data_IF_589245886411
#
_entry.id   IF_589245886411
#
_cell.length_a   1.000
_cell.length_b   1.000
_cell.length_c   1.000
_cell.angle_alpha   90.00
_cell.angle_beta   90.00
_cell.angle_gamma   90.00
#
_symmetry.space_group_name_H-M   'P 1'
#
loop_
_entity.id
_entity.type
_entity.pdbx_description
1 polymer ?
#
# COMPACT_ATOMS: atom_id res chain seq x y z
N UNK A 1 61.92 -27.24 -15.78
CA UNK A 1 61.02 -27.06 -16.16
C UNK A 1 59.88 -27.55 -15.61
N UNK A 2 59.53 -28.19 -15.40
CA UNK A 2 57.88 -29.03 -14.91
C UNK A 2 57.54 -28.47 -13.24
N UNK A 3 59.13 -27.77 -12.56
CA UNK A 3 58.15 -27.38 -10.98
C UNK A 3 58.15 -25.73 -11.08
N UNK A 4 58.62 -25.24 -12.30
CA UNK A 4 58.23 -23.72 -12.38
C UNK A 4 56.98 -23.66 -13.00
N UNK A 5 56.45 -24.52 -14.02
CA UNK A 5 55.32 -24.37 -14.62
C UNK A 5 54.13 -24.67 -13.38
N UNK A 6 54.36 -25.88 -12.40
CA UNK A 6 53.41 -26.20 -11.41
C UNK A 6 53.18 -25.22 -10.14
N UNK A 7 54.30 -24.24 -10.26
CA UNK A 7 54.18 -23.11 -9.33
C UNK A 7 53.49 -21.60 -10.22
N UNK A 8 53.50 -21.78 -11.23
CA UNK A 8 52.68 -20.77 -12.23
C UNK A 8 51.06 -21.27 -11.87
N UNK A 9 51.18 -22.48 -12.19
CA UNK A 9 49.45 -22.68 -12.06
C UNK A 9 49.35 -22.93 -10.91
N UNK A 10 49.84 -22.78 -9.42
CA UNK A 10 49.63 -22.65 -8.37
C UNK A 10 49.57 -20.63 -8.05
N UNK A 11 49.90 -20.19 -8.62
CA UNK A 11 49.90 -18.35 -8.47
C UNK A 11 48.81 -18.37 -9.81
N UNK A 12 48.34 -19.14 -10.36
CA UNK A 12 46.81 -18.36 -11.26
C UNK A 12 45.90 -19.36 -10.36
N UNK A 13 45.81 -20.16 -9.83
CA UNK A 13 44.30 -20.58 -9.42
C UNK A 13 44.31 -19.70 -8.06
N UNK A 14 45.20 -19.01 -7.35
CA UNK A 14 45.22 -18.20 -6.47
C UNK A 14 44.67 -17.29 -6.90
N UNK A 15 44.34 -16.54 -7.35
CA UNK A 15 44.10 -15.33 -8.24
C UNK A 15 42.17 -15.39 -8.85
N UNK A 16 41.75 -16.70 -8.99
CA UNK A 16 40.27 -17.20 -9.61
C UNK A 16 39.55 -17.02 -7.83
N UNK A 17 40.16 -16.97 -7.19
CA UNK A 17 39.55 -17.29 -5.70
C UNK A 17 39.26 -15.76 -4.99
N UNK A 18 39.71 -14.68 -5.47
CA UNK A 18 38.94 -13.15 -5.21
C UNK A 18 37.55 -13.12 -5.18
N UNK A 19 36.93 -13.68 -4.78
CA UNK A 19 35.23 -13.82 -4.60
C UNK A 19 35.04 -12.63 -3.54
N UNK A 20 34.58 -11.75 -4.73
CA UNK A 20 34.58 -10.13 -4.16
C UNK A 20 33.46 -9.82 -3.23
N UNK A 21 33.77 -9.85 -1.85
CA UNK A 21 32.59 -10.02 -0.72
C UNK A 21 32.07 -8.73 -0.57
N UNK A 22 30.83 -8.34 -1.64
CA UNK A 22 30.29 -7.58 -1.53
C UNK A 22 30.26 -6.65 -0.53
N UNK A 23 31.11 -5.78 -0.04
CA UNK A 23 30.78 -4.97 1.18
C UNK A 23 29.60 -4.44 1.29
N UNK A 24 28.53 -4.66 2.28
CA UNK A 24 27.03 -4.08 2.68
C UNK A 24 27.87 -3.21 3.43
N UNK A 25 27.07 -1.81 2.61
CA UNK A 25 27.54 -0.90 3.77
C UNK A 25 26.64 -0.28 4.34
N UNK A 26 25.00 -0.27 3.71
CA UNK A 26 24.00 -0.33 4.47
C UNK A 26 23.07 -1.40 4.41
N UNK A 27 22.13 -1.54 5.43
CA UNK A 27 21.01 -2.55 5.78
C UNK A 27 20.12 -2.26 5.73
N UNK A 28 19.03 -1.83 4.96
CA UNK A 28 17.37 -1.43 5.22
C UNK A 28 17.15 -2.60 5.18
N UNK A 29 15.96 -2.16 6.87
CA UNK A 29 14.76 -3.11 6.98
C UNK A 29 13.35 -2.57 6.37
N UNK A 30 12.68 -3.15 5.82
CA UNK A 30 11.46 -2.92 5.55
C UNK A 30 10.14 -3.90 5.92
N UNK A 31 9.35 -3.01 6.76
CA UNK A 31 8.28 -4.05 7.51
C UNK A 31 6.88 -3.39 6.44
N UNK A 32 6.36 -4.24 6.00
CA UNK A 32 5.27 -4.27 5.03
C UNK A 32 3.92 -5.24 5.84
N UNK A 33 2.83 -4.11 5.60
CA UNK A 33 1.77 -4.53 6.32
C UNK A 33 1.21 -5.85 5.83
N UNK A 34 0.77 -5.59 4.27
CA UNK A 34 -0.08 -7.12 3.40
C UNK A 34 0.64 -7.48 2.21
N UNK A 35 0.18 -8.30 1.85
CA UNK A 35 0.90 -9.30 0.92
C UNK A 35 -0.04 -9.04 -0.02
N UNK A 36 -0.45 -8.01 -0.72
CA UNK A 36 -1.24 -7.47 -2.08
C UNK A 36 -0.44 -7.39 -3.59
N UNK A 37 -1.42 -7.06 -4.36
CA UNK A 37 -0.56 -6.83 -5.64
C UNK A 37 0.16 -5.24 -5.47
N UNK A 38 -0.65 -4.69 -5.20
CA UNK A 38 -0.32 -3.08 -4.73
C UNK A 38 1.03 -3.18 -3.78
N UNK A 39 1.17 -3.81 -2.59
CA UNK A 39 1.90 -3.90 -1.78
C UNK A 39 3.39 -4.61 -2.90
N UNK A 40 2.70 -5.71 -3.44
CA UNK A 40 4.10 -6.37 -4.19
C UNK A 40 5.05 -5.27 -5.49
N UNK A 41 3.69 -4.28 -6.08
CA UNK A 41 4.99 -3.41 -6.69
C UNK A 41 5.64 -2.44 -6.02
N UNK A 42 5.34 -1.59 -4.82
CA UNK A 42 5.93 -0.93 -4.03
C UNK A 42 7.20 -1.42 -3.77
N UNK A 43 6.81 -2.96 -3.20
CA UNK A 43 8.48 -3.58 -2.73
C UNK A 43 9.12 -4.05 -4.23
N UNK A 44 8.79 -4.19 -5.33
CA UNK A 44 9.35 -4.28 -6.68
C UNK A 44 10.09 -2.79 -7.00
N UNK A 45 9.48 -1.54 -6.52
CA UNK A 45 10.00 -0.44 -6.73
C UNK A 45 11.25 -0.21 -5.89
N UNK A 46 11.25 -0.35 -4.51
CA UNK A 46 12.06 -0.11 -3.26
C UNK A 46 13.49 -1.24 -3.88
N UNK A 47 13.27 -2.57 -4.22
CA UNK A 47 14.35 -3.47 -4.94
C UNK A 47 14.91 -2.62 -5.71
N UNK A 48 14.09 -2.30 -7.03
CA UNK A 48 14.85 -1.72 -8.18
C UNK A 48 15.34 -0.69 -7.78
N UNK A 49 15.08 0.42 -6.82
CA UNK A 49 15.48 1.65 -6.72
C UNK A 49 16.85 0.91 -6.15
N UNK A 50 16.84 0.26 -4.88
CA UNK A 50 18.24 -0.35 -4.41
C UNK A 50 19.34 -0.46 -5.30
N UNK A 51 18.78 -0.82 -6.07
CA UNK A 51 20.18 -1.30 -7.20
C UNK A 51 20.97 -0.33 -7.91
N UNK A 52 20.65 0.87 -7.89
CA UNK A 52 21.41 2.04 -8.14
C UNK A 52 22.46 2.46 -7.36
N UNK A 53 22.09 1.74 -6.03
CA UNK A 53 23.18 2.45 -4.81
C UNK A 53 24.07 1.17 -4.38
N UNK A 54 25.57 1.61 -4.00
CA UNK A 54 26.44 0.61 -3.92
C UNK A 54 26.38 0.39 -2.37
N UNK A 55 26.20 -1.30 -2.25
CA UNK A 55 26.62 -2.11 -0.97
C UNK A 55 25.12 -1.55 -0.19
N UNK A 56 23.92 -1.30 -0.53
CA UNK A 56 22.92 -1.56 0.21
C UNK A 56 22.39 -2.93 -0.18
N UNK A 57 22.01 -2.94 1.08
CA UNK A 57 20.75 -4.24 1.47
C UNK A 57 19.57 -4.02 2.19
N UNK A 58 18.67 -4.44 1.02
CA UNK A 58 17.16 -4.59 1.44
C UNK A 58 16.83 -5.89 1.88
N UNK A 59 16.40 -5.82 3.40
CA UNK A 59 15.59 -7.07 3.51
C UNK A 59 13.87 -6.85 3.88
N UNK A 60 13.08 -7.46 2.72
CA UNK A 60 11.36 -7.12 3.54
C UNK A 60 10.81 -7.99 4.10
N UNK A 61 10.13 -7.99 4.78
CA UNK A 61 8.92 -8.69 5.89
C UNK A 61 7.62 -8.02 6.06
N UNK A 62 6.63 -9.01 5.62
CA UNK A 62 5.39 -8.82 5.32
C UNK A 62 4.77 -9.67 6.84
N UNK A 63 3.96 -8.64 7.07
CA UNK A 63 2.74 -8.75 8.29
C UNK A 63 1.68 -9.81 8.21
N UNK A 64 1.13 -9.36 6.81
CA UNK A 64 -0.25 -10.40 6.00
C UNK A 64 -0.85 -9.99 6.95
N UNK A 65 -1.26 -8.71 6.99
CA UNK A 65 -2.59 -8.00 7.48
C UNK A 65 -2.41 -8.54 8.83
N UNK A 66 -1.48 -8.66 9.97
CA UNK A 66 -1.60 -8.82 11.35
C UNK A 66 -0.69 -7.97 12.12
N UNK A 67 -1.14 -7.06 12.87
CA UNK A 67 -0.39 -6.28 13.74
C UNK A 67 0.54 -7.13 14.50
N UNK A 68 0.32 -8.20 15.60
CA UNK A 68 1.43 -9.33 16.15
C UNK A 68 2.29 -9.08 15.48
N UNK A 69 2.09 -9.58 13.93
CA UNK A 69 3.54 -10.18 13.47
C UNK A 69 4.24 -9.23 12.70
N UNK A 70 3.39 -7.75 12.29
CA UNK A 70 4.21 -6.43 12.21
C UNK A 70 4.95 -5.90 13.69
N UNK A 71 4.45 -5.92 14.50
CA UNK A 71 5.61 -5.81 16.02
C UNK A 71 6.72 -6.89 16.13
N UNK A 72 6.41 -7.68 15.32
CA UNK A 72 7.46 -8.95 15.48
C UNK A 72 8.78 -8.80 14.33
N UNK A 73 8.52 -8.55 13.39
CA UNK A 73 8.83 -8.12 12.25
C UNK A 73 9.88 -6.62 12.67
N UNK A 74 8.85 -5.70 13.32
CA UNK A 74 9.92 -4.21 13.30
C UNK A 74 11.12 -4.73 14.50
N UNK A 75 10.47 -5.65 15.64
CA UNK A 75 11.55 -5.90 16.59
C UNK A 75 12.34 -6.85 16.06
N UNK A 76 12.47 -7.71 15.39
CA UNK A 76 13.74 -8.42 14.38
C UNK A 76 14.36 -7.49 13.71
N UNK A 77 13.94 -6.36 13.14
CA UNK A 77 14.84 -5.44 12.61
C UNK A 77 15.64 -4.40 13.65
N UNK A 78 15.10 -3.96 14.72
CA UNK A 78 15.96 -3.68 15.83
C UNK A 78 16.96 -4.40 16.17
N UNK A 79 16.66 -5.61 16.26
CA UNK A 79 17.71 -6.73 16.79
C UNK A 79 18.75 -6.45 15.52
N UNK A 80 18.61 -7.02 14.61
CA UNK A 80 19.27 -6.55 13.66
C UNK A 80 20.33 -5.52 13.55
N UNK A 81 19.77 -4.20 14.22
CA UNK A 81 20.63 -2.91 14.43
C UNK A 81 20.19 -2.64 12.85
N UNK A 82 19.56 -2.42 11.68
CA UNK A 82 19.30 -1.89 10.41
C UNK A 82 19.18 -0.35 10.55
N UNK A 83 20.39 -0.14 9.41
CA UNK A 83 20.72 1.00 9.24
C UNK A 83 19.17 2.56 9.57
N UNK A 84 18.53 1.99 8.98
CA UNK A 84 17.34 2.89 8.77
C UNK A 84 15.81 1.50 8.96
N UNK A 85 14.84 2.03 9.01
CA UNK A 85 13.75 1.11 9.03
C UNK A 85 12.73 2.08 8.03
N UNK A 86 12.07 1.22 7.02
CA UNK A 86 11.25 1.61 6.18
C UNK A 86 10.03 0.51 6.65
N UNK A 87 8.45 1.48 7.03
CA UNK A 87 7.48 1.22 7.45
C UNK A 87 6.40 1.29 7.29
N UNK A 88 5.63 0.69 6.87
CA UNK A 88 3.87 0.68 6.10
C UNK A 88 3.33 0.24 7.58
N UNK A 89 2.82 0.85 8.06
CA UNK A 89 2.22 0.44 9.38
C UNK A 89 0.67 -0.51 8.76
N UNK A 90 0.27 -1.45 9.44
CA UNK A 90 -0.87 -1.96 8.99
C UNK A 90 -2.36 -1.29 9.72
N UNK A 91 -2.26 -1.14 11.49
CA UNK A 91 -2.96 -0.37 12.06
C UNK A 91 -2.09 0.68 13.12
N UNK A 92 -2.60 1.84 12.54
CA UNK A 92 -1.82 2.82 13.24
C UNK A 92 -1.72 2.97 14.62
N UNK A 93 -2.94 2.84 15.46
CA UNK A 93 -2.89 2.66 17.26
C UNK A 93 -1.91 1.17 17.48
N UNK A 94 -2.16 -0.27 16.67
CA UNK A 94 -1.13 -1.13 17.15
C UNK A 94 0.23 -1.29 17.27
N UNK A 95 0.78 -0.33 15.96
CA UNK A 95 2.09 -0.32 15.41
C UNK A 95 3.18 0.77 15.61
N UNK A 96 2.04 2.23 16.09
CA UNK A 96 2.88 3.48 16.59
C UNK A 96 3.75 3.17 17.93
N UNK A 97 3.53 2.30 18.49
CA UNK A 97 4.47 1.72 19.61
C UNK A 97 6.12 1.45 19.70
N UNK A 98 6.04 0.51 18.74
CA UNK A 98 7.08 -0.15 18.07
C UNK A 98 8.20 0.58 17.29
N UNK A 99 7.61 1.72 16.49
CA UNK A 99 7.73 2.38 15.79
C UNK A 99 8.79 3.95 16.57
N UNK A 100 8.01 4.00 17.30
CA UNK A 100 8.69 4.77 18.73
C UNK A 100 9.75 4.24 19.44
N UNK A 101 9.66 3.05 19.42
CA UNK A 101 10.65 2.60 20.18
C UNK A 101 12.13 2.10 19.21
N UNK A 102 11.92 2.03 17.76
CA UNK A 102 12.70 1.99 16.75
C UNK A 102 13.22 3.09 16.57
N UNK A 103 12.78 3.92 16.80
CA UNK A 103 13.19 5.75 16.29
C UNK A 103 14.07 6.32 17.61
N UNK A 104 13.50 5.91 18.80
CA UNK A 104 13.59 6.04 20.13
C UNK A 104 15.33 5.55 20.58
N UNK A 105 15.63 4.33 20.18
CA UNK A 105 16.85 3.56 19.79
C UNK A 105 17.39 4.32 18.78
N UNK A 106 17.47 5.36 17.92
CA UNK A 106 18.12 6.13 17.14
C UNK A 106 18.45 5.43 15.65
N UNK A 107 17.07 4.34 15.86
CA UNK A 107 17.15 4.21 14.17
C UNK A 107 16.25 4.98 13.30
N UNK A 108 17.06 5.70 11.77
CA UNK A 108 16.20 6.50 11.42
C UNK A 108 15.20 5.49 10.95
N UNK A 109 13.70 6.35 10.94
CA UNK A 109 12.76 5.47 10.69
C UNK A 109 12.09 6.44 9.17
N UNK A 110 11.65 5.84 8.57
CA UNK A 110 10.57 6.12 7.20
C UNK A 110 9.08 5.84 6.96
N UNK A 111 8.13 6.04 7.22
CA UNK A 111 7.22 6.11 7.29
C UNK A 111 6.43 6.17 6.09
N UNK A 112 5.83 4.94 5.34
CA UNK A 112 5.33 5.10 4.09
C UNK A 112 3.83 5.01 3.89
N UNK A 113 3.00 5.37 3.07
CA UNK A 113 1.54 5.04 2.80
C UNK A 113 0.96 5.30 3.43
N UNK A 114 1.00 4.44 4.46
CA UNK A 114 0.34 4.84 6.33
C UNK A 114 0.90 5.61 6.92
N UNK A 115 -0.15 6.20 8.01
CA UNK A 115 0.81 7.12 8.77
C UNK A 115 0.21 6.23 10.57
N UNK A 116 1.53 6.38 10.95
CA UNK A 116 0.98 6.15 12.43
C UNK A 116 0.55 7.49 13.55
N UNK A 117 -0.14 7.28 14.85
CA UNK A 117 -0.63 8.47 15.53
C UNK A 117 0.57 9.54 16.28
N UNK A 118 1.55 9.70 15.96
CA UNK A 118 2.90 9.70 16.16
C UNK A 118 3.79 10.86 15.30
N UNK A 119 4.64 11.51 15.45
CA UNK A 119 5.57 12.14 14.98
C UNK A 119 7.06 11.65 15.15
N UNK A 120 7.17 10.80 15.89
CA UNK A 120 8.50 9.85 16.08
C UNK A 120 8.56 9.12 15.03
N UNK A 121 9.26 10.06 14.06
CA UNK A 121 10.26 9.31 12.69
C UNK A 121 10.73 10.11 12.00
N UNK A 122 11.28 9.81 11.05
CA UNK A 122 12.58 10.54 10.46
C UNK A 122 12.25 11.52 9.23
N UNK A 123 11.13 10.46 8.27
CA UNK A 123 10.32 10.92 7.44
C UNK A 123 9.06 10.23 6.96
N UNK A 124 8.17 10.85 6.23
CA UNK A 124 7.07 10.47 5.55
C UNK A 124 6.88 10.55 3.85
N UNK A 125 6.79 9.60 3.63
CA UNK A 125 6.34 9.20 1.88
C UNK A 125 4.53 8.42 1.89
N UNK A 126 3.80 9.76 1.05
CA UNK A 126 2.79 8.94 0.83
C UNK A 126 1.90 10.00 0.32
N UNK A 127 0.58 9.78 -0.19
CA UNK A 127 -0.30 10.71 -0.88
C UNK A 127 -1.54 11.41 0.29
N UNK A 128 -1.64 12.40 0.02
CA UNK A 128 -2.91 12.84 0.17
C UNK A 128 -4.13 12.77 0.27
N UNK A 129 -4.77 11.53 0.96
CA UNK A 129 -5.47 10.32 1.09
C UNK A 129 -6.90 11.40 1.11
N UNK A 130 -6.62 12.62 1.94
CA UNK A 130 -8.60 13.18 2.00
C UNK A 130 -8.36 13.97 0.71
N UNK A 131 -7.45 14.42 0.09
CA UNK A 131 -7.68 14.94 -1.71
C UNK A 131 -8.07 14.30 -2.25
N UNK A 132 -7.26 12.73 -2.32
CA UNK A 132 -8.20 11.69 -3.18
C UNK A 132 -9.50 11.94 -3.02
N UNK A 133 -9.94 11.32 -1.70
CA UNK A 133 -11.46 11.24 -1.16
C UNK A 133 -11.71 12.31 -1.49
N UNK A 134 -11.85 13.96 -1.61
CA UNK A 134 -12.17 14.84 -2.49
C UNK A 134 -12.64 14.61 -3.40
N UNK A 135 -11.50 14.31 -4.72
CA UNK A 135 -11.41 14.16 -6.42
C UNK A 135 -12.54 12.90 -6.47
N UNK A 136 -12.23 11.74 -5.54
CA UNK A 136 -13.56 10.99 -5.47
C UNK A 136 -14.81 11.29 -5.02
N UNK A 137 -15.13 12.26 -4.33
CA UNK A 137 -16.73 12.69 -4.07
C UNK A 137 -17.05 13.45 -5.11
N UNK A 138 -15.93 14.39 -5.96
CA UNK A 138 -16.39 15.76 -6.70
C UNK A 138 -16.95 14.40 -8.12
N UNK A 139 -15.98 13.72 -8.60
CA UNK A 139 -16.45 13.04 -9.73
C UNK A 139 -17.81 12.51 -9.16
N UNK A 140 -18.38 12.02 -8.36
CA UNK A 140 -19.51 11.50 -7.61
C UNK A 140 -20.53 12.21 -7.72
N UNK A 141 -20.64 13.73 -7.42
CA UNK A 141 -21.16 14.64 -7.91
C UNK A 141 -21.78 14.43 -9.32
N UNK A 142 -20.25 15.25 -9.78
CA UNK A 142 -20.58 15.50 -11.50
C UNK A 142 -21.28 13.97 -12.13
N UNK A 143 -20.91 12.76 -11.57
CA UNK A 143 -21.31 11.57 -12.52
C UNK A 143 -23.29 11.00 -12.20
N UNK A 144 -23.64 11.97 -10.96
CA UNK A 144 -24.66 11.57 -10.99
C UNK A 144 -25.49 13.00 -10.91
N UNK A 145 -25.36 13.98 -11.25
CA UNK A 145 -25.90 14.88 -11.51
C UNK A 145 -26.38 15.72 -10.24
N UNK A 146 -25.52 15.91 -9.27
CA UNK A 146 -26.00 15.96 -8.24
C UNK A 146 -26.99 15.29 -7.12
N UNK A 147 -27.23 14.17 -7.46
CA UNK A 147 -28.27 13.46 -6.46
C UNK A 147 -28.41 12.16 -7.23
N UNK A 148 -28.73 11.46 -5.48
CA UNK A 148 -28.43 10.03 -5.86
C UNK A 148 -27.94 9.16 -4.50
N UNK A 149 -27.82 8.08 -4.14
CA UNK A 149 -27.25 7.08 -3.37
C UNK A 149 -26.59 6.42 -3.09
N UNK A 150 -25.38 6.76 -2.48
CA UNK A 150 -24.00 5.88 -2.42
C UNK A 150 -24.20 4.85 -1.34
N UNK A 151 -23.00 3.99 -1.47
CA UNK A 151 -22.58 2.75 -0.77
C UNK A 151 -21.28 3.05 -1.07
N UNK A 152 -20.47 3.55 0.60
CA UNK A 152 -19.14 3.58 0.61
C UNK A 152 -18.29 2.33 1.37
N UNK A 153 -17.48 1.63 0.54
CA UNK A 153 -16.80 0.00 1.36
C UNK A 153 -15.21 0.91 1.54
N UNK A 154 -14.91 0.98 2.90
CA UNK A 154 -13.86 1.80 3.08
C UNK A 154 -12.61 0.71 3.26
N UNK A 155 -11.22 1.16 3.36
CA UNK A 155 -10.15 -0.05 3.63
C UNK A 155 -10.65 -0.29 5.47
N UNK A 156 -9.58 -1.08 5.86
CA UNK A 156 -9.38 -1.65 7.32
C UNK A 156 -9.88 -0.38 8.21
N UNK A 157 -10.72 -0.65 9.37
CA UNK A 157 -10.85 0.20 10.26
C UNK A 157 -8.82 0.44 11.33
N UNK A 158 -9.37 1.86 11.24
CA UNK A 158 -7.50 2.17 12.27
C UNK A 158 -6.61 2.30 11.28
N UNK A 159 -6.77 2.24 9.82
CA UNK A 159 -5.35 2.18 8.66
C UNK A 159 -5.60 4.04 8.41
N UNK A 160 -5.24 4.71 8.25
CA UNK A 160 -5.01 6.48 8.20
C UNK A 160 -5.55 6.68 6.87
N UNK A 161 -5.39 6.00 5.34
CA UNK A 161 -6.24 6.22 4.43
C UNK A 161 -7.35 5.99 4.28
N UNK A 162 -8.08 4.89 5.49
CA UNK A 162 -9.31 4.52 4.81
C UNK A 162 -10.19 5.97 5.83
N UNK A 163 -9.40 6.10 6.46
CA UNK A 163 -9.71 7.57 7.16
C UNK A 163 -9.87 8.74 6.63
N UNK A 164 -8.90 9.16 5.69
CA UNK A 164 -8.48 10.02 5.36
C UNK A 164 -9.48 10.18 4.38
N UNK A 165 -9.39 9.06 3.08
CA UNK A 165 -10.54 9.44 2.13
C UNK A 165 -12.19 9.56 2.43
N UNK A 166 -12.25 8.74 3.47
CA UNK A 166 -13.93 8.57 3.54
C UNK A 166 -14.13 10.04 4.24
N UNK A 167 -13.32 11.06 5.17
CA UNK A 167 -13.46 12.34 5.65
C UNK A 167 -13.58 13.58 4.36
N UNK A 168 -12.42 13.17 3.44
CA UNK A 168 -12.43 13.45 1.59
C UNK A 168 -13.71 13.44 0.89
N UNK A 169 -14.12 12.57 1.22
CA UNK A 169 -15.60 12.33 0.47
C UNK A 169 -16.62 13.05 1.31
N UNK A 170 -16.65 12.70 2.12
CA UNK A 170 -17.75 13.64 3.39
C UNK A 170 -17.52 14.97 3.02
N UNK A 171 -16.31 15.41 3.27
CA UNK A 171 -16.54 17.07 2.59
C UNK A 171 -16.69 17.55 1.57
N UNK A 172 -16.33 16.54 0.41
CA UNK A 172 -16.83 17.16 -0.93
C UNK A 172 -18.30 16.52 -0.89
N UNK A 173 -19.40 16.19 -0.72
CA UNK A 173 -20.55 15.79 -0.21
C UNK A 173 -21.22 16.68 0.73
N UNK A 174 -20.55 17.59 1.43
CA UNK A 174 -21.25 18.67 2.57
C UNK A 174 -22.18 19.78 1.35
N UNK A 175 -21.60 19.92 0.57
CA UNK A 175 -22.13 21.00 -0.35
C UNK A 175 -23.12 20.30 -1.39
N UNK A 176 -23.53 18.92 -1.28
CA UNK A 176 -24.51 18.52 -2.11
C UNK A 176 -25.49 17.66 -1.48
N UNK A 177 -26.48 17.73 -0.92
CA UNK A 177 -27.35 17.49 -0.30
C UNK A 177 -28.24 16.83 -0.63
N UNK A 178 -28.06 16.53 -1.89
CA UNK A 178 -28.96 15.31 -3.28
C UNK A 178 -28.54 14.23 -3.19
N UNK A 179 -27.01 13.83 -2.67
CA UNK A 179 -26.25 12.63 -2.45
C UNK A 179 -26.39 12.39 -1.24
N UNK A 180 -26.62 10.99 -1.03
CA UNK A 180 -26.76 10.58 0.25
C UNK A 180 -25.65 9.06 0.25
N UNK A 181 -24.73 9.26 1.27
CA UNK A 181 -24.27 8.26 1.95
C UNK A 181 -25.13 6.81 2.50
N UNK A 182 -25.42 6.20 1.79
CA UNK A 182 -26.54 5.12 2.65
C UNK A 182 -25.69 4.38 3.90
N UNK A 183 -24.51 3.46 3.45
CA UNK A 183 -23.83 3.27 4.47
C UNK A 183 -22.59 3.44 4.06
N UNK A 184 -21.60 2.91 5.06
CA UNK A 184 -20.12 3.35 4.79
C UNK A 184 -19.92 1.70 5.57
N UNK A 185 -19.29 0.74 5.16
CA UNK A 185 -18.52 -0.18 5.57
C UNK A 185 -17.38 -0.63 5.43
N UNK A 186 -16.64 -1.90 6.66
CA UNK A 186 -15.16 -1.85 6.58
C UNK A 186 -15.71 -2.75 5.70
N UNK A 187 -14.57 -3.00 4.57
CA UNK A 187 -14.07 -4.40 3.58
C UNK A 187 -12.65 -4.62 3.79
N UNK A 188 -11.90 -3.89 4.80
CA UNK A 188 -10.35 -4.48 4.95
C UNK A 188 -9.60 -4.54 4.16
N UNK A 189 -9.59 -3.70 3.04
CA UNK A 189 -9.08 -3.89 2.01
C UNK A 189 -9.39 -5.17 1.39
N UNK A 190 -9.98 -6.28 1.38
CA UNK A 190 -10.02 -7.55 0.70
C UNK A 190 -11.23 -7.23 0.02
N UNK A 191 -11.10 -7.90 -1.44
CA UNK A 191 -11.88 -8.27 -2.17
C UNK A 191 -13.15 -9.44 -2.26
N UNK A 192 -12.81 -10.26 -0.96
CA UNK A 192 -13.64 -11.47 -0.64
C UNK A 192 -14.83 -10.41 0.55
N UNK A 193 -14.25 -9.47 1.67
CA UNK A 193 -14.74 -8.88 2.59
C UNK A 193 -15.87 -7.69 1.92
N UNK A 194 -15.29 -7.24 1.44
CA UNK A 194 -16.05 -6.07 0.02
C UNK A 194 -17.37 -6.98 -0.41
N UNK A 195 -17.11 -8.03 -1.18
CA UNK A 195 -18.26 -8.93 -1.86
C UNK A 195 -19.47 -9.07 -0.52
N UNK A 196 -18.65 -9.69 0.48
CA UNK A 196 -19.80 -10.62 1.30
C UNK A 196 -20.23 -9.01 2.06
N UNK A 197 -19.89 -8.19 2.15
CA UNK A 197 -20.54 -6.84 2.69
C UNK A 197 -21.71 -6.23 1.90
N UNK A 198 -21.18 -5.97 0.27
CA UNK A 198 -22.31 -5.67 -0.61
C UNK A 198 -23.41 -7.02 -0.58
N UNK A 199 -23.13 -8.49 -0.42
CA UNK A 199 -24.48 -9.21 -0.43
C UNK A 199 -24.78 -8.95 0.44
N UNK A 200 -24.58 -8.58 1.54
CA UNK A 200 -25.76 -8.83 2.80
C UNK A 200 -26.46 -6.75 2.65
N UNK A 201 -25.77 -5.88 2.35
CA UNK A 201 -26.45 -4.47 1.91
C UNK A 201 -27.36 -5.06 1.10
N UNK A 202 -27.31 -5.76 -0.51
CA UNK A 202 -28.40 -6.14 -1.12
C UNK A 202 -29.28 -6.77 -1.08
N UNK A 203 -29.36 -7.36 0.11
CA UNK A 203 -30.67 -8.22 0.67
C UNK A 203 -31.77 -7.22 1.24
N UNK A 204 -31.43 -6.08 1.81
CA UNK A 204 -31.95 -5.04 2.34
C UNK A 204 -32.05 -3.87 1.50
N UNK A 205 -31.42 -3.51 1.00
CA UNK A 205 -31.26 -2.25 -0.05
C UNK A 205 -30.77 -2.45 -0.98
N UNK A 206 -31.77 -2.68 -2.11
CA UNK A 206 -31.25 -1.86 -3.38
C UNK A 206 -30.99 -0.77 -4.01
N UNK A 207 -31.79 0.07 -3.73
CA UNK A 207 -31.17 1.53 -3.98
C UNK A 207 -30.20 2.38 -3.58
N UNK A 208 -29.11 1.72 -4.28
CA UNK A 208 -27.98 2.22 -4.58
C UNK A 208 -26.89 2.88 -6.00
N UNK A 209 -27.21 3.90 -6.29
CA UNK A 209 -26.87 4.22 -7.31
C UNK A 209 -25.49 3.87 -7.62
N UNK A 210 -24.64 4.41 -7.07
CA UNK A 210 -23.24 4.43 -6.86
C UNK A 210 -22.58 3.69 -5.38
N UNK A 211 -21.51 2.45 -6.09
CA UNK A 211 -21.06 1.89 -4.83
C UNK A 211 -19.33 2.66 -5.05
N UNK A 212 -18.54 3.35 -4.25
CA UNK A 212 -17.78 3.60 -3.52
C UNK A 212 -16.64 2.84 -2.50
N UNK A 213 -15.59 2.42 -3.53
CA UNK A 213 -14.82 1.52 -2.56
C UNK A 213 -13.69 2.17 -2.89
N UNK A 214 -12.95 2.01 -1.49
CA UNK A 214 -11.68 2.63 -1.28
C UNK A 214 -10.04 1.36 -1.77
N UNK A 215 -10.71 1.06 -2.64
CA UNK A 215 -9.16 0.11 -3.00
C UNK A 215 -10.17 -0.63 -4.84
N UNK A 216 -9.38 -0.84 -5.71
CA UNK A 216 -10.09 -1.50 -6.65
C UNK A 216 -10.47 -3.31 -6.82
N UNK A 217 -9.83 -3.73 -5.72
CA UNK A 217 -10.35 -5.36 -5.74
C UNK A 217 -11.50 -5.40 -5.01
N UNK A 218 -11.79 -4.23 -3.83
CA UNK A 218 -12.97 -4.26 -2.95
C UNK A 218 -13.94 -3.87 -4.17
N UNK A 219 -14.07 -3.01 -4.87
CA UNK A 219 -14.95 -2.06 -6.08
C UNK A 219 -15.10 -3.46 -7.02
N UNK A 220 -14.45 -4.63 -7.30
CA UNK A 220 -14.40 -5.36 -8.02
C UNK A 220 -15.02 -6.93 -7.16
N UNK A 221 -15.08 -6.38 -5.75
CA UNK A 221 -15.92 -7.73 -5.17
C UNK A 221 -17.28 -7.26 -5.08
N UNK A 222 -17.34 -5.68 -4.51
CA UNK A 222 -18.72 -5.75 -4.76
C UNK A 222 -19.13 -5.76 -6.07
N UNK A 223 -19.01 -5.45 -7.17
CA UNK A 223 -19.59 -5.68 -8.63
C UNK A 223 -20.14 -6.92 -8.85
N UNK A 224 -18.91 -7.98 -8.53
CA UNK A 224 -19.64 -9.79 -8.82
C UNK A 224 -20.81 -9.88 -7.84
N UNK A 225 -20.72 -9.32 -6.37
CA UNK A 225 -21.81 -9.49 -6.00
C UNK A 225 -22.98 -9.12 -5.83
N UNK A 226 -23.17 -7.69 -6.53
CA UNK A 226 -23.78 -7.19 -7.57
C UNK A 226 -24.47 -8.25 -8.49
N UNK A 227 -23.36 -8.52 -9.88
CA UNK A 227 -23.68 -9.49 -10.47
C UNK A 227 -24.57 -10.70 -10.59
N UNK A 228 -24.07 -11.39 -9.54
CA UNK A 228 -24.85 -12.55 -9.19
C UNK A 228 -26.02 -12.60 -9.01
N UNK A 229 -26.40 -11.35 -8.63
CA UNK A 229 -28.09 -10.91 -7.79
C UNK A 229 -28.79 -10.04 -9.88
N UNK A 230 -28.12 -9.87 -10.42
CA UNK A 230 -28.25 -9.24 -12.10
C UNK A 230 -28.32 -7.68 -11.28
N UNK A 231 -27.85 -6.93 -10.73
CA UNK A 231 -27.95 -5.79 -10.62
C UNK A 231 -26.79 -5.26 -10.91
N UNK A 232 -25.65 -5.17 -11.39
CA UNK A 232 -24.69 -4.24 -11.81
C UNK A 232 -24.62 -3.78 -12.60
N UNK A 233 -25.81 -3.74 -13.38
CA UNK A 233 -26.40 -2.46 -14.35
C UNK A 233 -27.14 -0.91 -13.82
N UNK A 234 -27.48 -1.46 -12.53
CA UNK A 234 -28.22 -0.60 -11.87
C UNK A 234 -27.76 0.16 -11.19
N UNK A 235 -26.51 -0.23 -11.19
CA UNK A 235 -25.16 0.92 -10.24
C UNK A 235 -23.72 1.22 -11.14
N UNK A 236 -23.28 2.00 -10.55
CA UNK A 236 -21.98 2.55 -11.15
C UNK A 236 -20.75 1.70 -9.48
N UNK A 237 -19.73 1.40 -10.29
CA UNK A 237 -18.38 1.17 -9.62
C UNK A 237 -16.93 1.69 -9.63
N UNK A 238 -16.85 2.93 -8.66
CA UNK A 238 -15.87 3.06 -8.70
C UNK A 238 -14.29 2.66 -7.50
N UNK A 239 -13.29 2.83 -7.89
CA UNK A 239 -12.23 2.23 -6.95
C UNK A 239 -11.04 3.27 -7.32
N UNK A 240 -10.19 2.69 -6.29
CA UNK A 240 -8.26 3.47 -6.07
C UNK A 240 -7.65 2.31 -6.15
N UNK A 241 -6.92 2.73 -7.40
CA UNK A 241 -5.04 2.15 -6.78
C UNK A 241 -4.75 2.49 -8.25
N UNK A 242 -5.42 2.18 -9.48
CA UNK A 242 -5.41 2.72 -11.30
C UNK A 242 -4.11 1.91 -11.25
N UNK A 243 -3.96 0.44 -10.70
CA UNK A 243 -2.91 -0.31 -10.94
C UNK A 243 -2.73 -0.83 -12.84
N UNK A 244 -2.19 -0.47 -13.68
CA UNK A 244 -1.97 -1.29 -14.92
C UNK A 244 -1.70 -2.74 -14.70
N UNK A 245 -2.44 -3.69 -15.79
CA UNK A 245 -2.01 -5.29 -16.47
C UNK A 245 -3.09 -5.73 -15.62
N UNK A 246 -3.41 -7.04 -16.06
CA UNK A 246 -4.00 -8.27 -16.30
C UNK A 246 -4.90 -8.29 -15.02
N UNK A 247 -6.16 -8.28 -14.86
CA UNK A 247 -7.00 -8.25 -13.99
C UNK A 247 -7.47 -6.93 -12.76
N UNK A 248 -6.40 -5.76 -13.13
CA UNK A 248 -5.75 -5.04 -12.06
C UNK A 248 -6.81 -3.99 -13.07
N UNK A 249 -7.25 -2.82 -12.24
CA UNK A 249 -7.88 -1.54 -11.91
C UNK A 249 -8.60 -1.23 -13.23
N UNK A 250 -6.82 -0.14 -14.03
CA UNK A 250 -7.10 0.11 -15.21
C UNK A 250 -8.03 -1.01 -16.32
N UNK A 251 -7.55 -2.13 -16.14
CA UNK A 251 -8.11 -3.03 -17.28
C UNK A 251 -9.94 -3.77 -16.98
N UNK A 252 -10.03 -3.48 -15.35
CA UNK A 252 -11.71 -3.44 -15.25
C UNK A 252 -12.24 -2.06 -15.16
N UNK A 253 -11.55 -1.21 -15.47
CA UNK A 253 -12.36 0.03 -16.32
C UNK A 253 -12.71 -0.27 -18.04
N UNK A 254 -11.54 -0.58 -18.44
CA UNK A 254 -11.21 -0.81 -19.79
C UNK A 254 -12.82 -2.13 -20.23
N UNK A 255 -12.74 -2.95 -19.28
CA UNK A 255 -14.05 -4.07 -19.77
C UNK A 255 -15.26 -3.50 -18.93
N UNK A 256 -15.01 -2.65 -18.63
CA UNK A 256 -16.37 -2.24 -17.94
C UNK A 256 -16.82 -2.59 -17.02
N UNK A 257 -16.00 -3.26 -15.94
CA UNK A 257 -16.22 -3.73 -14.59
C UNK A 257 -16.41 -2.36 -13.23
N UNK A 258 -15.36 -1.71 -13.71
CA UNK A 258 -15.29 -0.33 -13.11
C UNK A 258 -15.68 0.66 -13.92
N UNK A 259 -16.62 1.52 -13.58
CA UNK A 259 -16.56 3.52 -13.84
C UNK A 259 -15.82 4.23 -14.31
N UNK A 260 -14.68 4.16 -13.21
CA UNK A 260 -13.85 4.61 -12.81
C UNK A 260 -13.06 4.01 -11.51
N UNK A 261 -11.12 4.34 -12.14
CA UNK A 261 -10.68 4.36 -10.71
C UNK A 261 -9.47 5.34 -10.52
N UNK A 262 -9.00 5.64 -9.59
CA UNK A 262 -8.07 7.05 -9.39
C UNK A 262 -6.89 6.63 -8.91
N UNK A 263 -6.04 7.28 -9.54
CA UNK A 263 -4.55 6.76 -9.26
C UNK A 263 -4.14 7.42 -8.05
N UNK A 264 -3.15 5.80 -7.41
CA UNK A 264 -2.78 5.58 -5.98
C UNK A 264 -1.22 5.36 -6.23
N UNK A 265 -0.35 6.20 -6.00
CA UNK A 265 1.33 6.12 -6.22
C UNK A 265 1.82 5.14 -5.33
N UNK A 266 2.59 4.14 -5.36
CA UNK A 266 3.11 3.14 -4.45
C UNK A 266 3.87 3.96 -3.43
N UNK A 267 4.85 4.49 -3.91
CA UNK A 267 5.86 5.59 -4.12
C UNK A 267 6.85 5.12 -3.26
N UNK A 268 7.13 3.46 -3.98
CA UNK A 268 8.70 2.32 -3.53
C UNK A 268 10.07 3.24 -3.79
N UNK A 269 10.09 3.72 -4.98
CA UNK A 269 11.34 4.12 -5.47
C UNK A 269 11.53 5.45 -4.94
N UNK A 270 10.61 6.50 -4.57
CA UNK A 270 10.84 7.53 -3.64
C UNK A 270 11.73 7.12 -2.20
N UNK A 271 10.55 6.19 -1.42
CA UNK A 271 10.75 6.13 -0.03
C UNK A 271 12.46 5.80 -0.22
N UNK A 272 12.77 4.54 -1.25
CA UNK A 272 14.62 4.12 -1.26
C UNK A 272 15.26 5.41 -1.47
N UNK A 273 14.95 6.44 -2.29
CA UNK A 273 15.57 7.79 -2.36
C UNK A 273 15.41 8.71 -1.39
N UNK A 274 14.56 8.51 -0.39
CA UNK A 274 14.34 9.53 1.22
C UNK A 274 15.29 8.57 2.12
N UNK A 275 15.35 7.09 2.10
CA UNK A 275 16.32 6.69 2.70
C UNK A 275 17.96 6.83 2.53
N UNK A 276 17.88 6.87 1.11
CA UNK A 276 19.21 6.78 0.73
C UNK A 276 19.55 8.42 1.29
N UNK A 277 19.07 9.51 1.05
CA UNK A 277 18.84 10.66 1.48
C UNK A 277 19.56 11.02 3.16
N UNK A 278 18.69 10.09 3.20
CA UNK A 278 19.15 10.30 4.96
C UNK A 278 20.50 9.27 5.84
N UNK A 279 20.69 8.26 4.81
CA UNK A 279 21.65 7.80 5.52
C UNK A 279 23.19 8.23 4.85
N UNK A 280 23.23 9.07 3.77
CA UNK A 280 24.32 9.58 3.13
C UNK A 280 24.65 11.24 3.69
N UNK A 281 23.62 11.27 4.13
CA UNK A 281 24.28 12.85 5.26
C UNK A 281 24.89 12.64 6.23
#
# INVERSE_FOLDING_TARGET
MKKHLLFLILCLMGILTSCSQKHTRYYIGVSQCSDDEWRHKMNHEIVREALFYDGVEVEIRTAKDNNRNQIEDINYFIDRKVDLLIVAPNEAAAVTPVVEKAYGLGIPVVVIDRKILSDRYTAFVGADNCEIGKDVGQYIVNRLGGKGKILEITGLEGSTPAMERHRGLADALKAEPGIEITASVDGAWLQSVAGEKMDSILQDNKDINLVFAQKDRMAVGAYLSARQRQLEKEMLFVGIDALPGKGYGVEQVLEGVLDATFIYPTGGDKVMQVAMDILEK
#
